data_IF_499635955903
#
_entry.id   IF_499635955903
#
_cell.length_a   1.000
_cell.length_b   1.000
_cell.length_c   1.000
_cell.angle_alpha   90.00
_cell.angle_beta   90.00
_cell.angle_gamma   90.00
#
_symmetry.space_group_name_H-M   'P 1'
#
loop_
_entity.id
_entity.type
_entity.pdbx_description
1 polymer ?
#
# COMPACT_ATOMS: atom_id res chain seq x y z
N UNK A 1 10.95 -11.94 4.15
CA UNK A 1 9.46 -11.96 3.05
C UNK A 1 10.63 -12.35 1.79
N UNK A 2 10.22 -13.29 1.00
CA UNK A 2 11.60 -13.76 -0.16
C UNK A 2 11.22 -12.10 -1.08
N UNK A 3 10.02 -11.60 -1.30
CA UNK A 3 9.77 -11.03 -2.70
C UNK A 3 9.96 -9.65 -2.54
N UNK A 4 10.13 -8.93 -1.39
CA UNK A 4 10.30 -7.48 -0.92
C UNK A 4 11.91 -7.27 0.06
N UNK A 5 13.07 -6.31 -0.73
CA UNK A 5 13.69 -6.80 0.00
C UNK A 5 14.03 -5.88 1.24
N UNK A 6 13.21 -5.05 1.54
CA UNK A 6 12.73 -3.71 2.77
C UNK A 6 11.18 -3.81 2.31
N UNK A 7 10.20 -4.19 3.42
CA UNK A 7 9.24 -4.60 3.65
C UNK A 7 9.23 -3.00 4.07
N UNK A 8 9.79 -2.60 5.18
CA UNK A 8 10.08 -1.12 5.89
C UNK A 8 9.86 -0.11 4.81
N UNK A 9 10.72 -0.27 3.66
CA UNK A 9 10.56 1.00 2.68
C UNK A 9 9.51 0.89 1.88
N UNK A 10 8.73 0.56 1.66
CA UNK A 10 7.23 0.33 1.31
C UNK A 10 6.16 0.99 2.04
N UNK A 11 6.22 0.50 3.79
CA UNK A 11 5.79 1.54 4.54
C UNK A 11 5.76 2.87 4.69
N UNK A 12 7.13 2.67 4.57
CA UNK A 12 7.39 4.31 4.55
C UNK A 12 7.65 5.22 3.66
N UNK A 13 7.30 4.90 2.43
CA UNK A 13 6.90 5.97 1.04
C UNK A 13 5.22 5.57 0.78
N UNK A 14 4.74 4.78 1.59
CA UNK A 14 3.63 5.01 1.19
C UNK A 14 2.83 5.86 2.56
N UNK A 15 3.25 5.78 4.21
CA UNK A 15 3.14 7.02 5.16
C UNK A 15 3.20 8.59 3.88
N UNK A 16 4.88 8.68 3.46
CA UNK A 16 5.36 9.96 2.60
C UNK A 16 3.82 10.29 1.94
N UNK A 17 3.81 9.24 0.89
CA UNK A 17 2.86 9.26 -0.31
C UNK A 17 1.23 9.52 0.66
N UNK A 18 0.79 9.07 1.23
CA UNK A 18 -0.23 9.65 2.15
C UNK A 18 -0.43 10.75 3.30
N UNK A 19 0.81 11.31 3.48
CA UNK A 19 0.97 13.04 3.85
C UNK A 19 0.98 13.83 2.79
N UNK A 20 1.72 13.93 1.45
CA UNK A 20 1.41 14.23 0.35
C UNK A 20 -0.01 14.67 0.15
N UNK A 21 -0.94 13.34 0.03
CA UNK A 21 -2.00 13.34 -0.73
C UNK A 21 -3.11 14.59 0.73
N UNK A 22 -2.87 14.15 1.61
CA UNK A 22 -3.72 14.62 2.98
C UNK A 22 -3.50 16.28 3.02
N UNK A 23 -1.97 16.74 2.33
CA UNK A 23 -1.53 18.41 2.28
C UNK A 23 -2.25 18.73 0.93
N UNK A 24 -2.81 18.28 0.47
CA UNK A 24 -3.71 18.31 -1.29
C UNK A 24 -2.64 18.32 -2.06
N UNK A 25 -1.85 17.87 -2.36
CA UNK A 25 -0.67 17.66 -3.48
C UNK A 25 -1.16 15.90 -4.23
N UNK A 26 -0.83 16.55 -5.03
CA UNK A 26 -0.53 15.38 -6.31
C UNK A 26 0.78 14.26 -6.28
N UNK A 27 0.69 13.20 -6.30
CA UNK A 27 1.70 12.20 -5.77
C UNK A 27 1.42 11.22 -7.34
N UNK A 28 2.81 10.61 -8.05
CA UNK A 28 3.10 10.14 -8.87
C UNK A 28 3.61 8.88 -8.85
N UNK A 29 3.19 7.96 -8.89
CA UNK A 29 3.95 6.84 -8.30
C UNK A 29 4.11 5.78 -9.86
N UNK A 30 5.47 5.18 -10.25
CA UNK A 30 5.54 4.61 -11.83
C UNK A 30 6.24 2.95 -10.81
N UNK A 31 6.44 2.23 -11.84
CA UNK A 31 6.97 1.48 -12.35
C UNK A 31 7.31 0.50 -13.53
N UNK A 32 8.19 -0.47 -14.22
CA UNK A 32 8.42 -0.81 -15.24
C UNK A 32 6.97 -0.58 -16.24
N UNK A 33 5.97 -1.24 -15.23
CA UNK A 33 4.85 -1.65 -16.28
C UNK A 33 3.55 -0.92 -15.50
N UNK A 34 3.63 -0.14 -14.46
CA UNK A 34 2.72 0.40 -13.97
C UNK A 34 1.05 -0.50 -13.23
N UNK A 35 1.87 -2.06 -12.79
CA UNK A 35 0.65 -2.82 -12.92
C UNK A 35 0.90 -3.25 -11.31
N UNK A 36 2.01 -4.02 -11.14
CA UNK A 36 2.51 -4.49 -9.63
C UNK A 36 3.18 -3.99 -8.54
N UNK A 37 4.33 -3.54 -8.85
CA UNK A 37 5.08 -2.47 -7.37
C UNK A 37 4.38 -1.22 -7.62
N UNK A 38 3.98 -0.26 -8.75
CA UNK A 38 3.12 0.95 -8.61
C UNK A 38 1.66 0.33 -7.61
N UNK A 39 1.13 0.03 -8.39
CA UNK A 39 -0.03 -0.47 -7.10
C UNK A 39 -0.12 -1.09 -5.86
N UNK A 40 1.03 -1.83 -5.65
CA UNK A 40 1.61 -2.71 -4.21
C UNK A 40 1.58 -0.84 -3.22
N UNK A 41 2.54 -0.14 -3.46
CA UNK A 41 2.83 1.26 -3.04
C UNK A 41 1.15 1.82 -3.06
N UNK A 42 0.64 2.56 -4.23
CA UNK A 42 -0.67 3.16 -4.34
C UNK A 42 -1.61 2.23 -3.33
N UNK A 43 -1.72 1.39 -3.07
CA UNK A 43 -2.79 0.24 -2.54
C UNK A 43 -2.29 0.54 -1.01
N UNK A 44 -0.97 0.44 -0.84
CA UNK A 44 -0.85 0.59 1.04
C UNK A 44 -0.97 1.98 1.43
N UNK A 45 -0.71 3.11 0.51
CA UNK A 45 -0.87 4.76 0.52
C UNK A 45 -2.74 4.65 0.78
N UNK A 46 -3.34 3.90 0.16
CA UNK A 46 -4.60 4.12 0.41
C UNK A 46 -4.93 3.51 2.05
N UNK A 47 -4.39 2.73 2.33
CA UNK A 47 -4.45 1.74 3.21
C UNK A 47 -4.26 2.65 4.99
N UNK A 48 -3.16 3.34 4.53
CA UNK A 48 -2.56 4.42 5.03
C UNK A 48 -3.81 5.70 5.29
N UNK A 49 -4.11 5.39 4.28
CA UNK A 49 -5.32 7.05 4.09
C UNK A 49 -6.88 6.46 4.71
N UNK A 50 -6.50 5.32 5.29
CA UNK A 50 -7.68 4.58 5.69
C UNK A 50 -8.92 3.88 5.88
N UNK A 51 -8.41 3.21 4.08
CA UNK A 51 -9.29 2.40 3.97
C UNK A 51 -8.90 1.00 3.70
N UNK A 52 -10.37 0.10 3.79
CA UNK A 52 -10.17 -1.11 4.07
C UNK A 52 -8.87 -1.87 3.14
N UNK A 53 -8.37 -2.91 3.38
CA UNK A 53 -6.75 -3.00 2.13
C UNK A 53 -8.09 -4.10 1.15
N UNK A 54 -8.82 -4.70 1.29
CA UNK A 54 -9.92 -5.21 0.31
C UNK A 54 -10.05 -4.27 -1.14
N UNK A 55 -10.66 -2.84 -0.37
CA UNK A 55 -11.16 -1.83 -0.59
C UNK A 55 -9.95 -1.31 -2.14
N UNK A 56 -8.83 -0.88 -0.83
CA UNK A 56 -7.66 -0.49 -1.64
C UNK A 56 -7.18 -1.54 -2.49
N UNK A 57 -7.06 -2.38 -2.42
CA UNK A 57 -6.67 -3.06 -4.03
C UNK A 57 -7.52 -3.46 -5.38
N UNK A 58 -9.16 -3.55 -4.94
CA UNK A 58 -10.27 -3.06 -5.56
C UNK A 58 -10.12 -1.56 -6.44
N UNK A 59 -9.95 -0.88 -5.73
CA UNK A 59 -9.84 1.05 -6.21
C UNK A 59 -8.63 0.68 -7.11
N UNK A 60 -7.44 -0.20 -7.25
CA UNK A 60 -6.25 0.62 -7.82
C UNK A 60 -6.69 -0.27 -9.71
N UNK A 61 -7.22 -1.56 -9.15
CA UNK A 61 -7.66 -2.29 -10.11
C UNK A 61 -8.49 -1.76 -10.94
N UNK A 62 -9.79 -0.89 -10.80
CA UNK A 62 -10.48 -0.15 -11.17
C UNK A 62 -9.89 1.50 -11.90
N UNK A 63 -9.12 1.63 -11.56
CA UNK A 63 -8.55 2.54 -12.06
C UNK A 63 -7.00 2.51 -12.93
N UNK A 64 -6.82 0.75 -12.80
CA UNK A 64 -5.70 0.29 -13.73
C UNK A 64 -5.90 -0.80 -14.56
N UNK A 65 -6.91 -1.34 -14.75
CA UNK A 65 -7.54 -3.08 -15.09
C UNK A 65 -7.29 -3.58 -14.16
N UNK A 66 -8.00 -4.95 -14.08
CA UNK A 66 -7.78 -6.02 -13.78
C UNK A 66 -6.74 -6.81 -13.34
N UNK A 67 -5.84 -6.40 -14.25
CA UNK A 67 -4.74 -7.12 -14.20
C UNK A 67 -3.48 -6.03 -13.30
N UNK A 68 -4.05 -5.35 -13.03
CA UNK A 68 -3.58 -4.41 -11.96
C UNK A 68 -3.39 -5.31 -10.41
N UNK A 69 -2.25 -5.32 -9.78
CA UNK A 69 -2.27 -6.67 -8.11
C UNK A 69 -2.40 -7.85 -8.74
N UNK A 70 -1.91 -8.24 -9.50
CA UNK A 70 -2.00 -9.88 -10.19
C UNK A 70 -0.97 -10.37 -9.72
N UNK A 71 0.29 -10.01 -9.07
CA UNK A 71 1.16 -10.59 -8.19
C UNK A 71 0.40 -10.93 -6.82
N UNK A 72 -0.02 -12.50 -6.21
CA UNK A 72 -0.86 -12.80 -4.97
C UNK A 72 0.19 -12.73 -3.61
N UNK A 73 1.48 -12.58 -4.12
CA UNK A 73 2.30 -12.23 -3.01
C UNK A 73 1.97 -10.69 -2.63
N UNK A 74 2.22 -9.79 -3.35
CA UNK A 74 1.81 -8.60 -3.18
C UNK A 74 0.16 -8.18 -2.75
N UNK A 75 -1.02 -9.27 -3.11
CA UNK A 75 -2.14 -8.98 -2.83
C UNK A 75 -1.96 -9.28 -1.11
N UNK A 76 -1.58 -10.90 -0.89
CA UNK A 76 -1.49 -11.57 0.53
C UNK A 76 -0.86 -10.44 1.50
N UNK A 77 0.55 -9.78 0.68
CA UNK A 77 1.24 -8.59 1.68
C UNK A 77 0.10 -7.33 2.56
N UNK A 78 -0.48 -6.67 1.45
CA UNK A 78 -1.64 -6.05 1.79
C UNK A 78 -2.52 -6.41 2.86
N UNK A 79 -3.39 -7.68 2.71
CA UNK A 79 -4.53 -8.27 3.31
C UNK A 79 -3.54 -8.82 4.93
N UNK A 80 -2.55 -9.26 4.56
CA UNK A 80 -1.67 -9.80 5.74
C UNK A 80 -1.16 -9.24 6.63
N UNK A 81 0.06 -8.75 5.68
CA UNK A 81 1.12 -8.60 6.39
C UNK A 81 1.59 -6.53 6.90
N UNK A 82 -0.20 -6.21 6.26
CA UNK A 82 -0.29 -4.71 6.33
C UNK A 82 -0.59 -4.16 7.46
N UNK A 83 -0.02 -4.38 9.08
CA UNK A 83 -0.24 -3.79 10.10
C UNK A 83 1.37 -3.17 10.21
N UNK A 84 1.48 -2.07 10.65
CA UNK A 84 2.41 -1.16 11.28
C UNK A 84 2.89 -1.99 12.71
N UNK A 85 3.63 -2.72 13.29
CA UNK A 85 3.41 -3.10 14.14
C UNK A 85 3.20 -1.64 15.68
N UNK A 86 3.90 -0.36 14.80
CA UNK A 86 3.35 0.82 16.24
C UNK A 86 2.03 0.79 16.14
N UNK A 87 1.14 0.47 15.36
CA UNK A 87 -0.10 0.84 15.60
C UNK A 87 -0.75 -0.01 16.96
N UNK A 88 0.18 -1.80 16.42
CA UNK A 88 -0.75 -2.78 17.54
C UNK A 88 -0.14 -2.44 18.92
N UNK A 89 1.29 -1.95 19.05
CA UNK A 89 1.73 -1.69 20.45
C UNK A 89 1.02 -0.99 21.08
N UNK A 90 0.34 0.28 21.00
CA UNK A 90 -0.35 1.43 21.55
C UNK A 90 -1.46 0.79 22.09
N UNK A 91 -2.57 0.06 21.53
CA UNK A 91 -3.68 -0.71 21.88
C UNK A 91 -3.41 -1.60 23.39
N UNK A 92 -1.62 -1.24 23.91
CA UNK A 92 -1.57 -2.19 25.30
C UNK A 92 -0.60 -1.78 26.51
N UNK A 93 -1.13 -0.14 26.49
CA UNK A 93 -0.89 0.94 27.00
C UNK A 93 -1.71 1.94 27.35
N UNK A 94 -3.18 1.29 26.76
CA UNK A 94 -4.27 2.43 27.32
C UNK A 94 -5.70 1.43 27.48
#
# INVERSE_FOLDING_TARGET
MPWIEDPAAIHRMAADAAVMVRAGRSVVVNCAAGLNRSGLLVARSLIELGRPPKEAVELVREARGVHALSNKQFVRFLFIDCTPRALAARERRG
#
